data_IF_943115089230
#
_entry.id   IF_943115089230
#
_cell.length_a   1.000
_cell.length_b   1.000
_cell.length_c   1.000
_cell.angle_alpha   90.00
_cell.angle_beta   90.00
_cell.angle_gamma   90.00
#
_symmetry.space_group_name_H-M   'P 1'
#
loop_
_entity.id
_entity.type
_entity.pdbx_description
1 polymer ?
#
# COMPACT_ATOMS: atom_id res chain seq x y z
N UNK A 1 -13.06 1.29 -1.49
CA UNK A 1 -13.95 0.21 -1.78
C UNK A 1 -13.97 -1.18 -0.59
N UNK A 2 -12.85 -1.37 -0.17
CA UNK A 2 -13.39 -2.22 1.35
C UNK A 2 -14.40 -1.96 2.60
N UNK A 3 -14.43 -0.62 2.68
CA UNK A 3 -14.96 0.06 3.78
C UNK A 3 -16.89 -0.15 3.14
N UNK A 4 -17.01 -0.39 2.10
CA UNK A 4 -17.91 0.05 1.46
C UNK A 4 -18.49 -1.24 1.45
N UNK A 5 -17.15 -2.68 0.41
CA UNK A 5 -17.69 -3.64 0.65
C UNK A 5 -18.39 -4.62 2.32
N UNK A 6 -17.17 -4.21 3.21
CA UNK A 6 -17.46 -4.75 5.35
C UNK A 6 -19.11 -3.93 5.38
N UNK A 7 -19.54 -2.84 5.03
CA UNK A 7 -20.86 -1.98 5.72
C UNK A 7 -22.02 -2.80 4.71
N UNK A 8 -21.85 -4.08 4.71
CA UNK A 8 -23.55 -4.67 4.62
C UNK A 8 -23.83 -4.64 3.20
N UNK A 9 -22.71 -4.19 2.00
CA UNK A 9 -23.35 -3.46 1.27
C UNK A 9 -23.44 -4.00 -0.36
N UNK A 10 -23.62 -5.50 -0.26
CA UNK A 10 -23.54 -5.97 -1.18
C UNK A 10 -25.17 -6.64 -1.02
N UNK A 11 -26.01 -6.33 0.09
CA UNK A 11 -27.18 -6.90 0.51
C UNK A 11 -28.24 -6.59 -0.39
N UNK A 12 -29.14 -7.31 -1.40
CA UNK A 12 -30.05 -6.98 -2.28
C UNK A 12 -31.40 -6.87 -1.38
N UNK A 13 -32.07 -5.66 -1.58
CA UNK A 13 -33.15 -5.03 -0.87
C UNK A 13 -33.22 -3.64 -0.37
N UNK A 14 -32.67 -2.80 0.06
CA UNK A 14 -32.54 -1.64 0.74
C UNK A 14 -32.29 -0.84 -0.41
N UNK A 15 -33.37 0.21 -0.02
CA UNK A 15 -33.50 1.81 -1.03
C UNK A 15 -32.08 2.39 -0.62
N UNK A 16 -31.85 3.51 -1.58
CA UNK A 16 -30.72 4.35 -2.36
C UNK A 16 -30.07 4.27 -0.90
N UNK A 17 -28.83 4.22 -0.47
CA UNK A 17 -28.23 3.44 0.47
C UNK A 17 -27.48 4.78 0.79
N UNK A 18 -27.17 5.24 2.19
CA UNK A 18 -26.58 6.79 2.72
C UNK A 18 -24.83 5.80 2.21
N UNK A 19 -24.28 7.22 2.14
CA UNK A 19 -22.65 6.62 2.19
C UNK A 19 -22.64 6.20 3.37
N UNK A 20 -21.34 5.27 3.04
CA UNK A 20 -20.48 4.58 4.15
C UNK A 20 -19.55 5.97 4.80
N UNK A 21 -19.58 5.60 6.31
CA UNK A 21 -18.91 6.69 6.91
C UNK A 21 -17.10 6.15 7.37
N UNK A 22 -16.21 6.37 6.59
CA UNK A 22 -14.66 6.32 7.14
C UNK A 22 -14.01 7.24 8.07
N UNK A 23 -13.30 7.00 8.98
CA UNK A 23 -12.75 7.74 9.76
C UNK A 23 -11.16 7.88 9.44
N UNK A 24 -11.22 9.10 10.16
CA UNK A 24 -9.10 9.76 9.59
C UNK A 24 -8.64 8.51 10.17
N UNK A 25 -9.15 8.20 11.39
CA UNK A 25 -7.82 6.79 12.26
C UNK A 25 -8.31 5.73 11.13
N UNK A 26 -9.29 5.12 10.46
CA UNK A 26 -9.18 4.21 9.42
C UNK A 26 -9.03 4.00 8.26
N UNK A 27 -8.00 5.81 7.80
CA UNK A 27 -7.34 6.65 6.66
C UNK A 27 -6.46 5.87 6.54
N UNK A 28 -5.68 5.30 6.83
CA UNK A 28 -4.58 4.88 7.04
C UNK A 28 -3.12 5.10 5.78
N UNK A 29 -3.86 4.88 4.49
CA UNK A 29 -3.42 5.32 3.00
C UNK A 29 -2.71 6.62 2.93
N UNK A 30 -3.19 7.92 4.09
CA UNK A 30 -3.03 8.83 3.61
C UNK A 30 -3.15 9.66 5.27
N UNK A 31 -2.44 9.41 6.01
CA UNK A 31 -2.67 9.52 7.78
C UNK A 31 -2.59 11.27 7.82
N UNK A 32 -4.03 11.87 7.82
CA UNK A 32 -3.98 13.70 8.09
C UNK A 32 -4.48 13.45 9.21
N UNK A 33 -4.18 14.81 9.52
CA UNK A 33 -4.43 15.47 10.68
C UNK A 33 -6.38 16.02 10.59
N UNK A 34 -6.79 16.27 9.61
CA UNK A 34 -7.51 16.83 9.44
C UNK A 34 -8.13 16.02 7.85
N UNK A 35 -9.54 16.07 7.85
CA UNK A 35 -10.13 15.44 6.44
C UNK A 35 -10.22 16.23 5.13
N UNK A 36 -10.66 17.66 5.58
CA UNK A 36 -10.77 18.71 4.68
C UNK A 36 -9.03 18.92 4.13
N UNK A 37 -8.38 18.49 4.53
CA UNK A 37 -6.95 18.42 4.03
C UNK A 37 -7.04 17.82 2.53
N UNK A 38 -7.67 16.85 2.30
CA UNK A 38 -8.00 16.12 1.03
C UNK A 38 -8.71 17.56 -0.18
N UNK A 39 -9.06 18.33 0.53
CA UNK A 39 -9.73 19.37 -0.53
C UNK A 39 -8.63 20.95 -0.98
N UNK A 40 -9.00 21.33 -2.10
CA UNK A 40 -7.96 22.01 -2.18
C UNK A 40 -8.16 23.62 -1.21
N UNK A 41 -7.53 24.37 -0.54
CA UNK A 41 -7.60 25.35 0.19
C UNK A 41 -8.27 25.17 1.15
N UNK A 42 -8.81 23.57 1.40
CA UNK A 42 -9.38 22.88 2.75
C UNK A 42 -11.01 23.26 2.62
N UNK A 43 -11.37 24.01 0.76
CA UNK A 43 -12.40 23.94 1.15
C UNK A 43 -13.75 22.76 0.97
N UNK A 44 -14.57 23.19 1.48
CA UNK A 44 -15.78 21.82 1.52
C UNK A 44 -17.17 21.78 1.05
N UNK A 45 -17.18 23.25 0.54
CA UNK A 45 -18.48 23.35 0.17
C UNK A 45 -18.39 24.29 -1.22
N UNK A 46 -19.43 24.65 -1.88
CA UNK A 46 -19.46 25.54 -2.97
C UNK A 46 -19.73 27.46 -2.67
N UNK A 47 -18.60 27.77 -2.93
CA UNK A 47 -18.51 29.22 -2.81
C UNK A 47 -20.24 29.69 -3.97
N UNK A 48 -20.50 30.99 -4.03
CA UNK A 48 -21.42 31.62 -4.74
C UNK A 48 -20.70 31.52 -6.02
N UNK A 49 -19.44 31.55 -6.09
CA UNK A 49 -18.78 31.71 -7.55
C UNK A 49 -18.72 30.82 -8.57
N UNK A 50 -19.07 29.29 -8.16
CA UNK A 50 -18.66 27.45 -7.90
C UNK A 50 -20.04 27.06 -8.60
N UNK A 51 -20.99 27.47 -7.76
CA UNK A 51 -22.23 26.96 -8.51
C UNK A 51 -22.73 26.98 -9.79
N UNK A 52 -22.95 25.73 -10.34
CA UNK A 52 -23.34 25.35 -11.54
C UNK A 52 -24.71 24.36 -11.87
N UNK A 53 -25.67 24.94 -12.61
CA UNK A 53 -26.72 23.84 -12.98
C UNK A 53 -27.59 23.75 -11.67
N UNK A 54 -28.21 24.51 -11.16
CA UNK A 54 -29.27 24.37 -10.02
C UNK A 54 -28.33 24.20 -8.71
N UNK A 55 -27.11 24.17 -8.40
CA UNK A 55 -26.40 23.87 -7.38
C UNK A 55 -26.62 25.38 -6.70
N UNK A 56 -26.85 25.00 -4.83
CA UNK A 56 -27.04 25.96 -4.26
C UNK A 56 -25.57 26.16 -3.66
N UNK A 57 -25.39 27.56 -3.20
CA UNK A 57 -24.10 28.17 -2.44
C UNK A 57 -24.28 27.31 -1.05
N UNK A 58 -22.86 26.41 -0.59
CA UNK A 58 -22.98 25.79 0.86
C UNK A 58 -23.64 24.37 0.59
N UNK A 59 -23.58 23.95 -0.57
CA UNK A 59 -23.71 22.39 -1.11
C UNK A 59 -22.59 21.93 -1.02
N UNK A 60 -22.45 20.41 -0.29
CA UNK A 60 -21.02 20.00 -0.34
C UNK A 60 -19.95 20.14 -2.03
N UNK A 61 -18.71 20.23 -1.57
CA UNK A 61 -17.87 19.67 -2.84
C UNK A 61 -17.90 18.30 -2.29
N UNK A 62 -17.96 17.48 -3.75
CA UNK A 62 -17.75 15.86 -3.84
C UNK A 62 -16.57 15.91 -4.73
N UNK A 63 -15.61 15.07 -4.12
CA UNK A 63 -14.46 14.20 -4.78
C UNK A 63 -15.02 12.93 -5.44
N UNK A 64 -14.85 12.76 -6.60
CA UNK A 64 -15.28 11.66 -7.71
C UNK A 64 -14.01 11.16 -8.03
N UNK A 65 -13.68 9.55 -7.54
CA UNK A 65 -12.64 8.92 -7.94
C UNK A 65 -12.99 7.94 -9.14
N UNK A 66 -12.94 8.38 -10.79
CA UNK A 66 -13.04 7.11 -11.14
C UNK A 66 -12.17 6.07 -12.14
N UNK A 67 -12.44 4.49 -11.93
CA UNK A 67 -11.29 3.87 -12.20
C UNK A 67 -11.95 2.98 -13.20
N UNK A 68 -11.28 2.78 -14.50
CA UNK A 68 -11.86 2.07 -15.30
C UNK A 68 -10.48 0.84 -15.55
N UNK A 69 -11.10 -0.21 -15.83
CA UNK A 69 -10.41 -1.13 -16.51
C UNK A 69 -10.73 -2.28 -17.29
N UNK A 70 -10.25 -3.10 -17.46
CA UNK A 70 -10.83 -4.35 -18.37
C UNK A 70 -9.97 -5.90 -17.84
N UNK A 71 -10.69 -6.49 -17.82
CA UNK A 71 -10.92 -7.62 -17.19
C UNK A 71 -10.61 -9.15 -18.35
N UNK A 72 -8.87 -9.52 -18.74
CA UNK A 72 -8.31 -10.40 -19.77
C UNK A 72 -8.14 -9.20 -20.92
N UNK A 73 -7.77 -10.01 -21.94
CA UNK A 73 -7.17 -9.49 -22.59
C UNK A 73 -8.26 -9.03 -24.29
N UNK A 74 -9.53 -9.13 -23.73
CA UNK A 74 -10.70 -8.59 -25.12
C UNK A 74 -10.98 -7.45 -24.51
N UNK A 75 -11.65 -6.47 -25.12
CA UNK A 75 -12.24 -5.06 -24.95
C UNK A 75 -13.85 -5.63 -24.42
N UNK A 76 -14.36 -6.44 -24.34
CA UNK A 76 -15.38 -6.72 -24.02
C UNK A 76 -15.84 -6.72 -22.73
N UNK A 77 -14.80 -6.94 -22.04
CA UNK A 77 -15.34 -6.98 -20.32
C UNK A 77 -14.88 -5.95 -19.72
N UNK A 78 -14.69 -4.49 -20.28
CA UNK A 78 -15.06 -3.30 -19.65
C UNK A 78 -15.35 -2.89 -18.51
N UNK A 79 -15.15 -2.42 -17.36
CA UNK A 79 -15.65 -1.78 -16.39
C UNK A 79 -14.97 -0.81 -16.19
N UNK A 80 -16.19 0.03 -15.03
CA UNK A 80 -15.90 1.09 -14.84
C UNK A 80 -16.81 1.48 -13.57
N UNK A 81 -15.83 1.94 -12.37
CA UNK A 81 -15.81 2.23 -10.90
C UNK A 81 -16.17 3.86 -11.30
N UNK A 82 -17.08 4.57 -10.18
CA UNK A 82 -16.82 5.62 -9.61
C UNK A 82 -17.56 5.70 -8.48
N UNK A 83 -16.54 6.09 -7.58
CA UNK A 83 -16.66 6.79 -5.77
C UNK A 83 -16.81 8.35 -5.99
N UNK A 84 -17.50 8.14 -4.89
CA UNK A 84 -17.66 9.69 -4.60
C UNK A 84 -17.42 9.82 -2.87
N UNK A 85 -16.65 11.04 -2.90
CA UNK A 85 -16.15 10.91 -1.06
C UNK A 85 -17.23 12.45 -0.61
N UNK A 86 -17.15 12.62 -0.04
CA UNK A 86 -18.27 13.57 0.85
C UNK A 86 -17.65 14.08 2.56
N UNK A 87 -17.01 14.89 2.06
CA UNK A 87 -16.66 15.59 3.73
C UNK A 87 -18.35 15.79 4.59
N UNK A 88 -17.35 15.07 6.02
CA UNK A 88 -18.90 15.38 6.99
C UNK A 88 -17.98 16.27 8.06
N UNK A 89 -17.02 16.23 8.70
CA UNK A 89 -16.57 16.58 9.82
C UNK A 89 -14.68 16.12 9.12
N UNK A 90 -14.17 17.45 10.24
CA UNK A 90 -12.38 17.08 10.79
C UNK A 90 -11.92 14.98 10.94
N UNK A 91 -13.27 14.63 11.08
CA UNK A 91 -12.72 13.34 11.40
C UNK A 91 -13.75 11.66 10.54
N UNK A 92 -14.36 12.71 9.95
CA UNK A 92 -15.15 11.95 8.95
C UNK A 92 -15.68 12.40 7.94
N UNK A 93 -15.36 11.07 6.85
CA UNK A 93 -15.37 11.37 5.09
C UNK A 93 -16.73 10.34 5.48
N UNK A 94 -17.82 10.48 4.28
CA UNK A 94 -18.86 9.41 3.45
C UNK A 94 -17.90 8.95 2.46
N UNK A 95 -18.43 7.84 2.04
CA UNK A 95 -18.03 7.16 1.14
C UNK A 95 -19.02 6.32 -0.03
N UNK A 96 -19.63 6.75 -1.15
CA UNK A 96 -20.70 5.93 -1.89
C UNK A 96 -19.76 5.44 -3.53
N UNK A 97 -20.46 3.91 -4.07
CA UNK A 97 -20.16 4.34 -5.33
C UNK A 97 -21.37 4.63 -5.77
N UNK A 98 -21.03 5.89 -7.49
CA UNK A 98 -22.15 6.83 -7.71
C UNK A 98 -21.88 6.11 -9.44
N UNK A 99 -21.35 5.09 -9.46
CA UNK A 99 -21.37 4.19 -10.88
C UNK A 99 -20.60 3.16 -10.87
N UNK A 100 -21.54 1.85 -10.92
CA UNK A 100 -22.98 2.29 -12.16
C UNK A 100 -23.53 2.30 -10.74
N UNK A 101 -24.76 2.83 -11.84
CA UNK A 101 -25.53 3.29 -11.13
C UNK A 101 -27.02 2.94 -9.69
N UNK A 102 -26.72 1.69 -9.67
CA UNK A 102 -26.99 0.36 -8.88
C UNK A 102 -26.57 0.47 -7.54
N UNK A 103 -25.08 1.20 -7.48
CA UNK A 103 -23.85 0.75 -5.82
C UNK A 103 -23.32 -0.43 -6.10
N UNK A 104 -23.69 -1.04 -6.94
CA UNK A 104 -23.02 -2.29 -7.29
C UNK A 104 -21.57 -2.46 -7.64
N UNK A 105 -20.84 -3.18 -6.86
CA UNK A 105 -19.10 -3.18 -7.51
C UNK A 105 -18.92 -4.21 -7.81
N UNK A 106 -19.06 -4.43 -9.48
CA UNK A 106 -18.59 -5.66 -10.16
C UNK A 106 -17.48 -6.30 -9.14
N UNK A 107 -17.63 -8.00 -9.84
CA UNK A 107 -16.58 -8.62 -9.16
C UNK A 107 -14.75 -8.32 -9.56
N UNK A 108 -14.92 -7.91 -10.77
CA UNK A 108 -13.80 -7.25 -10.81
C UNK A 108 -12.80 -6.16 -10.14
N UNK A 109 -14.06 -5.05 -10.51
CA UNK A 109 -13.41 -3.88 -9.81
C UNK A 109 -13.25 -4.23 -8.17
N UNK A 110 -14.22 -5.64 -7.45
CA UNK A 110 -13.82 -5.80 -6.11
C UNK A 110 -12.69 -6.34 -6.06
N UNK A 111 -11.78 -7.06 -6.83
CA UNK A 111 -10.94 -7.61 -6.81
C UNK A 111 -9.41 -6.44 -6.99
N UNK A 112 -9.96 -4.95 -7.20
CA UNK A 112 -8.74 -4.20 -7.47
C UNK A 112 -8.19 -3.88 -6.24
N UNK A 113 -6.88 -4.44 -5.85
CA UNK A 113 -5.64 -4.25 -4.59
C UNK A 113 -4.46 -3.18 -5.25
N UNK A 114 -4.84 -2.30 -4.74
CA UNK A 114 -3.87 -1.15 -4.59
C UNK A 114 -2.82 -0.76 -3.74
N UNK A 115 -1.64 -1.21 -4.09
CA UNK A 115 -0.35 -1.33 -3.35
C UNK A 115 0.40 0.11 -3.95
N UNK A 116 0.66 0.96 -2.66
CA UNK A 116 1.75 2.12 -2.87
C UNK A 116 3.03 1.98 -2.23
N UNK A 117 3.77 1.99 -2.70
CA UNK A 117 5.17 1.60 -2.26
C UNK A 117 5.99 3.05 -2.34
N UNK A 118 6.24 3.80 -1.09
CA UNK A 118 6.54 5.43 -1.30
C UNK A 118 8.32 5.45 -1.15
N UNK A 119 9.05 6.19 -1.57
CA UNK A 119 9.97 6.53 -1.48
C UNK A 119 11.24 5.97 -0.42
N UNK A 120 11.84 4.85 -0.55
CA UNK A 120 12.71 4.35 0.50
C UNK A 120 13.41 5.65 1.56
N UNK A 121 12.49 5.92 3.02
CA UNK A 121 13.64 6.92 4.05
C UNK A 121 14.39 7.07 4.72
N UNK A 122 15.29 5.72 4.57
CA UNK A 122 16.02 4.99 5.58
C UNK A 122 15.01 3.96 6.27
N UNK A 123 16.46 2.92 7.38
CA UNK A 123 15.49 1.68 8.31
C UNK A 123 16.22 2.12 9.40
N UNK A 124 15.42 1.77 10.23
CA UNK A 124 15.58 1.38 11.45
C UNK A 124 16.61 0.49 12.33
N UNK A 125 17.41 0.63 13.17
CA UNK A 125 18.10 -0.30 13.48
C UNK A 125 17.55 -1.73 14.28
N UNK A 126 16.24 -1.13 14.54
CA UNK A 126 14.99 -2.54 15.30
C UNK A 126 14.06 -2.16 14.67
N UNK A 127 12.95 -3.47 14.48
CA UNK A 127 12.02 -3.37 13.96
C UNK A 127 11.02 -4.33 14.81
N UNK A 128 10.02 -3.38 15.49
CA UNK A 128 8.91 -4.64 16.48
C UNK A 128 7.98 -5.58 15.05
N UNK A 129 7.40 -6.90 15.43
CA UNK A 129 6.78 -7.55 14.82
C UNK A 129 5.31 -6.51 14.88
N UNK A 130 4.58 -6.38 13.42
CA UNK A 130 3.70 -5.49 13.41
C UNK A 130 2.44 -6.58 12.75
N UNK A 131 1.08 -6.23 12.90
CA UNK A 131 0.34 -6.61 12.21
C UNK A 131 -0.05 -5.82 10.78
N UNK A 132 -0.53 -6.02 10.21
CA UNK A 132 -0.88 -5.36 8.27
C UNK A 132 -1.50 -3.90 8.35
N UNK A 133 -2.30 -3.94 9.14
CA UNK A 133 -3.00 -2.33 9.74
C UNK A 133 -2.25 -1.23 9.92
N UNK A 134 -1.13 -2.08 10.67
CA UNK A 134 -0.05 -1.45 11.04
C UNK A 134 0.58 -0.73 10.71
N UNK A 135 1.60 -1.62 9.59
CA UNK A 135 2.01 -1.32 8.63
C UNK A 135 1.87 -0.76 7.19
N UNK A 136 0.23 -1.01 6.94
CA UNK A 136 0.12 0.39 6.31
C UNK A 136 -0.20 1.40 7.08
N UNK A 137 -0.27 1.43 7.68
CA UNK A 137 -0.07 2.82 8.79
C UNK A 137 1.39 3.53 8.84
N UNK A 138 2.49 2.99 8.86
CA UNK A 138 3.79 3.29 8.68
C UNK A 138 3.67 3.64 7.00
N UNK A 139 3.69 2.90 6.19
CA UNK A 139 3.42 3.10 4.75
C UNK A 139 3.13 4.35 4.30
N UNK A 140 1.54 4.23 4.75
CA UNK A 140 0.93 5.82 4.83
C UNK A 140 2.03 7.18 5.40
N UNK A 141 2.50 7.13 6.51
CA UNK A 141 3.25 8.01 7.42
C UNK A 141 4.66 7.99 5.98
N UNK A 142 5.29 7.79 5.16
CA UNK A 142 6.03 7.69 4.23
C UNK A 142 7.46 6.89 4.90
N UNK A 143 7.17 6.28 5.54
CA UNK A 143 8.30 4.94 6.40
C UNK A 143 7.88 3.90 6.20
N UNK A 144 8.32 3.62 4.92
CA UNK A 144 8.33 2.00 4.29
C UNK A 144 9.93 1.12 4.84
N UNK A 145 10.59 1.95 5.17
CA UNK A 145 11.73 1.34 5.74
C UNK A 145 11.49 0.50 7.21
N UNK A 146 11.12 1.09 7.66
CA UNK A 146 10.30 1.01 9.18
C UNK A 146 9.23 -0.36 9.48
N UNK A 147 8.99 -0.98 7.62
CA UNK A 147 7.96 -2.13 7.83
C UNK A 147 9.40 -3.35 7.01
N UNK A 148 10.24 -3.26 6.61
CA UNK A 148 10.76 -3.59 5.58
C UNK A 148 11.03 -5.17 6.01
N UNK A 149 11.61 -5.15 7.56
CA UNK A 149 11.94 -6.47 8.28
C UNK A 149 10.35 -7.19 8.20
N UNK A 150 9.26 -6.63 8.57
CA UNK A 150 7.76 -7.26 8.25
C UNK A 150 7.32 -7.82 7.14
N UNK A 151 7.96 -7.23 6.29
CA UNK A 151 7.49 -7.57 4.66
C UNK A 151 8.71 -8.78 4.36
N UNK A 152 9.80 -8.69 4.92
CA UNK A 152 10.57 -9.98 4.31
C UNK A 152 9.95 -11.37 5.24
N UNK A 153 9.45 -10.95 6.86
CA UNK A 153 8.72 -12.16 7.30
C UNK A 153 7.63 -12.45 7.00
N UNK A 154 6.96 -11.81 6.55
CA UNK A 154 5.64 -11.84 5.50
C UNK A 154 5.62 -12.99 4.29
N UNK A 155 7.61 -12.49 3.40
CA UNK A 155 7.73 -13.04 2.25
C UNK A 155 7.98 -14.46 2.59
N UNK A 156 9.08 -15.13 3.80
CA UNK A 156 9.30 -16.10 4.23
C UNK A 156 8.02 -16.82 4.66
N UNK A 157 7.00 -16.21 5.51
CA UNK A 157 6.38 -16.94 5.93
C UNK A 157 5.45 -17.48 4.78
N UNK A 158 5.22 -17.15 3.46
CA UNK A 158 4.65 -17.42 2.78
C UNK A 158 5.03 -18.13 2.02
N UNK A 159 6.15 -18.79 2.17
CA UNK A 159 6.98 -19.69 1.36
C UNK A 159 7.37 -19.84 -0.26
N UNK A 160 6.16 -19.37 -0.75
CA UNK A 160 6.25 -19.11 -2.35
C UNK A 160 7.35 -18.93 -3.14
N UNK A 161 7.64 -17.52 -2.59
CA UNK A 161 8.40 -16.31 -3.17
C UNK A 161 9.80 -15.87 -2.49
N UNK A 162 9.87 -16.58 -1.41
CA UNK A 162 11.01 -16.34 -0.50
C UNK A 162 12.55 -17.32 -1.62
N UNK A 163 12.53 -18.18 -2.04
CA UNK A 163 13.48 -18.71 -2.67
C UNK A 163 13.72 -17.47 -3.24
N UNK A 164 12.42 -17.08 -4.70
CA UNK A 164 12.50 -16.07 -5.90
C UNK A 164 13.21 -14.64 -5.51
N UNK A 165 12.80 -14.08 -4.36
CA UNK A 165 13.33 -13.55 -3.93
C UNK A 165 15.20 -13.34 -3.60
N UNK A 166 15.42 -14.32 -2.80
CA UNK A 166 16.96 -15.05 -2.52
C UNK A 166 17.59 -14.53 -3.57
N UNK A 167 17.08 -15.13 -4.56
CA UNK A 167 18.13 -15.32 -6.41
C UNK A 167 17.67 -14.00 -7.15
N UNK A 168 16.81 -13.12 -6.44
CA UNK A 168 16.70 -11.74 -7.35
C UNK A 168 17.64 -10.94 -6.51
N UNK A 169 17.83 -10.93 -5.27
CA UNK A 169 18.89 -10.54 -4.62
C UNK A 169 20.52 -10.85 -4.93
N UNK A 170 20.65 -11.84 -5.04
CA UNK A 170 21.89 -12.29 -5.40
C UNK A 170 22.21 -11.69 -6.71
N UNK A 171 21.40 -12.05 -7.91
CA UNK A 171 21.74 -11.66 -9.44
C UNK A 171 21.95 -10.52 -9.28
N UNK A 172 21.20 -9.22 -8.70
CA UNK A 172 21.17 -8.16 -8.83
C UNK A 172 22.51 -7.43 -7.65
N UNK A 173 22.51 -7.82 -6.33
CA UNK A 173 23.18 -7.38 -5.50
C UNK A 173 24.80 -8.35 -5.18
N UNK A 174 24.49 -9.13 -5.60
CA UNK A 174 25.73 -10.47 -5.11
C UNK A 174 25.48 -10.28 -3.57
N UNK A 175 24.43 -10.33 -3.09
CA UNK A 175 24.37 -11.00 -1.43
C UNK A 175 23.14 -11.85 -1.37
N UNK A 176 23.46 -12.67 -0.09
CA UNK A 176 22.46 -14.02 -0.31
C UNK A 176 21.58 -13.51 1.62
N UNK A 177 20.40 -13.27 0.99
CA UNK A 177 19.62 -13.06 2.27
C UNK A 177 19.51 -14.49 2.97
N UNK A 178 19.11 -14.04 4.50
CA UNK A 178 19.20 -14.98 5.39
C UNK A 178 17.72 -15.19 5.72
N UNK A 179 17.36 -16.44 6.10
CA UNK A 179 15.79 -16.49 6.47
C UNK A 179 15.44 -15.49 7.82
N UNK A 180 14.35 -14.09 8.08
CA UNK A 180 13.98 -13.49 9.05
C UNK A 180 14.19 -14.50 10.29
N UNK A 181 14.46 -14.17 11.50
CA UNK A 181 14.19 -14.62 13.06
C UNK A 181 13.65 -13.95 13.70
N UNK A 182 12.33 -14.40 14.39
CA UNK A 182 11.13 -13.90 14.91
C UNK A 182 10.99 -15.05 15.59
N UNK A 183 10.85 -15.05 17.10
CA UNK A 183 9.85 -15.24 17.97
C UNK A 183 9.17 -15.01 19.45
N UNK A 184 8.27 -15.24 19.74
CA UNK A 184 7.45 -14.09 20.24
C UNK A 184 8.26 -13.95 22.00
N UNK A 185 9.17 -14.27 21.76
CA UNK A 185 10.19 -14.18 23.12
C UNK A 185 11.31 -12.84 22.73
N UNK A 186 11.33 -12.48 21.14
CA UNK A 186 12.11 -11.65 21.02
C UNK A 186 11.58 -10.06 20.24
N UNK A 187 12.01 -9.24 21.28
CA UNK A 187 11.24 -8.10 20.73
C UNK A 187 11.01 -7.29 19.19
N UNK A 188 12.05 -7.87 18.83
CA UNK A 188 12.36 -7.52 17.00
C UNK A 188 12.61 -8.76 16.20
N UNK A 189 12.15 -8.36 14.54
CA UNK A 189 12.36 -8.82 13.99
C UNK A 189 13.87 -9.01 13.17
N UNK A 190 14.47 -9.40 12.93
CA UNK A 190 16.26 -9.94 12.84
C UNK A 190 16.45 -10.64 11.52
N UNK A 191 16.69 -9.39 10.57
CA UNK A 191 17.26 -9.67 8.94
C UNK A 191 18.36 -9.46 8.66
N UNK A 192 19.09 -10.41 8.19
CA UNK A 192 20.41 -10.39 7.83
C UNK A 192 20.84 -11.14 6.33
N UNK A 193 21.96 -10.57 5.97
CA UNK A 193 22.47 -11.12 4.52
C UNK A 193 23.60 -11.26 4.40
N UNK A 194 24.62 -12.32 3.43
CA UNK A 194 25.54 -12.94 3.36
C UNK A 194 26.59 -11.83 2.39
N UNK A 195 27.58 -11.17 2.92
CA UNK A 195 28.04 -10.27 1.25
C UNK A 195 29.18 -11.19 0.73
N UNK A 196 28.52 -12.09 -0.07
CA UNK A 196 29.05 -12.55 -1.34
C UNK A 196 28.81 -13.47 -2.10
N UNK A 197 29.13 -14.22 -3.33
CA UNK A 197 28.94 -15.00 -3.89
C UNK A 197 30.19 -15.91 -3.32
N UNK A 198 30.00 -17.82 -3.23
CA UNK A 198 30.03 -18.57 -2.28
C UNK A 198 31.45 -18.73 -3.15
N UNK A 199 33.21 -18.46 -2.81
CA UNK A 199 34.23 -18.88 -3.44
C UNK A 199 35.21 -19.90 -2.94
N UNK A 200 35.10 -20.45 -2.09
CA UNK A 200 35.99 -21.85 -1.57
C UNK A 200 35.17 -22.70 -0.40
N UNK A 201 35.15 -23.99 -0.37
CA UNK A 201 34.46 -24.55 0.70
C UNK A 201 35.17 -24.20 2.15
N UNK A 202 36.04 -23.69 2.54
CA UNK A 202 36.29 -23.60 3.90
C UNK A 202 35.85 -22.49 4.98
N UNK A 203 35.50 -23.07 6.10
CA UNK A 203 34.90 -22.07 7.23
C UNK A 203 33.72 -21.85 6.89
N UNK A 204 33.05 -22.53 7.36
CA UNK A 204 31.44 -22.21 7.49
C UNK A 204 30.85 -21.50 5.70
N UNK A 205 31.60 -21.33 5.06
CA UNK A 205 31.71 -20.56 3.25
C UNK A 205 31.93 -19.25 3.67
N UNK A 206 32.74 -19.07 4.89
CA UNK A 206 34.00 -17.40 4.76
C UNK A 206 32.89 -16.29 4.31
N UNK A 207 31.57 -16.57 4.65
CA UNK A 207 31.04 -14.94 4.23
C UNK A 207 30.62 -14.09 5.40
N UNK A 208 31.08 -12.87 5.48
CA UNK A 208 30.79 -11.98 6.47
C UNK A 208 29.01 -12.02 6.34
N UNK A 209 28.50 -11.58 7.61
CA UNK A 209 27.56 -11.76 8.06
C UNK A 209 26.76 -10.37 8.85
N UNK A 210 25.97 -9.84 8.12
CA UNK A 210 25.30 -7.86 8.09
C UNK A 210 23.81 -8.29 8.51
N UNK A 211 23.64 -7.28 9.31
CA UNK A 211 22.43 -6.98 9.69
C UNK A 211 21.61 -6.67 8.05
N UNK A 212 20.73 -6.55 8.19
CA UNK A 212 20.21 -6.01 6.97
C UNK A 212 20.12 -4.11 6.73
N UNK A 213 19.89 -3.72 7.95
CA UNK A 213 19.78 -1.89 7.79
C UNK A 213 21.78 -1.94 7.48
N UNK A 214 22.38 -2.79 7.43
CA UNK A 214 24.08 -2.68 6.74
C UNK A 214 23.70 -1.80 5.21
N UNK A 215 23.14 -2.44 4.30
CA UNK A 215 23.21 -2.42 3.37
C UNK A 215 22.87 -1.12 2.53
N UNK A 216 23.33 -0.62 0.99
CA UNK A 216 23.06 0.43 0.50
C UNK A 216 21.72 0.87 0.44
N UNK A 217 21.39 2.25 0.40
CA UNK A 217 20.38 2.46 0.05
C UNK A 217 19.38 1.90 -1.29
N UNK A 218 20.21 1.77 -2.03
CA UNK A 218 19.86 1.33 -3.59
C UNK A 218 19.60 -0.21 -3.26
N UNK A 219 20.09 -0.83 -2.47
CA UNK A 219 19.58 -2.10 -2.36
C UNK A 219 18.45 -2.30 -1.32
N UNK A 220 18.45 -1.49 -0.62
CA UNK A 220 16.85 -1.24 0.55
C UNK A 220 16.16 -0.72 -0.30
N UNK A 221 16.06 0.31 -1.18
CA UNK A 221 15.06 0.67 -2.65
C UNK A 221 14.54 -0.64 -3.17
N UNK A 222 15.41 -1.43 -3.81
CA UNK A 222 15.14 -2.85 -4.37
C UNK A 222 14.61 -3.33 -3.96
N UNK A 223 14.86 -3.64 -2.42
CA UNK A 223 14.37 -5.05 -1.65
C UNK A 223 13.46 -4.39 -1.06
N UNK A 224 12.74 -3.63 -0.62
CA UNK A 224 11.76 -3.12 -0.47
C UNK A 224 10.10 -3.07 -1.49
N UNK A 225 10.99 -2.69 -2.58
CA UNK A 225 9.89 -3.15 -3.56
C UNK A 225 9.71 -4.71 -3.86
N UNK A 226 10.74 -5.18 -4.06
CA UNK A 226 10.39 -7.05 -3.74
C UNK A 226 9.86 -7.33 -3.26
N UNK A 227 9.60 -6.92 -1.78
CA UNK A 227 9.09 -7.69 -0.79
C UNK A 227 7.91 -7.09 -0.62
N UNK A 228 7.37 -5.79 -1.58
CA UNK A 228 6.25 -5.42 -1.47
C UNK A 228 5.41 -6.46 -2.66
N UNK A 229 6.38 -6.23 -3.60
CA UNK A 229 5.89 -7.46 -5.02
C UNK A 229 5.47 -8.76 -4.43
N UNK A 230 6.20 -9.36 -3.91
CA UNK A 230 6.09 -10.88 -2.83
C UNK A 230 5.36 -10.77 -2.06
N UNK A 231 5.05 -10.05 -0.91
CA UNK A 231 3.98 -9.81 0.36
C UNK A 231 2.90 -9.80 -0.05
N UNK A 232 2.47 -9.23 -0.82
CA UNK A 232 1.39 -8.19 -1.75
C UNK A 232 0.97 -8.42 -2.76
N UNK A 233 -0.37 -9.70 -2.69
CA UNK A 233 -0.54 -9.45 -4.26
C UNK A 233 -1.20 -8.26 -4.52
N UNK A 234 -1.10 -7.33 -5.17
CA UNK A 234 -1.55 -6.33 -5.99
C UNK A 234 -2.00 -6.38 -7.50
N UNK A 235 -3.16 -6.04 -7.86
CA UNK A 235 -3.66 -5.40 -9.08
C UNK A 235 -3.20 -4.57 -9.80
N UNK A 236 -2.74 -3.56 -8.85
CA UNK A 236 -2.07 -1.84 -8.76
C UNK A 236 -1.21 -1.83 -8.21
N UNK A 237 0.19 -1.43 -8.61
CA UNK A 237 1.13 -0.86 -7.37
C UNK A 237 1.77 0.36 -8.41
N UNK A 238 1.55 1.66 -7.09
CA UNK A 238 1.68 3.01 -7.09
C UNK A 238 2.79 2.50 -6.88
N UNK A 239 4.25 3.32 -7.46
CA UNK A 239 5.58 3.26 -7.44
C UNK A 239 5.96 4.69 -7.22
N UNK A 240 6.10 5.25 -5.75
CA UNK A 240 6.75 6.90 -5.29
C UNK A 240 8.10 6.89 -5.63
N UNK A 241 9.06 7.80 -6.92
CA UNK A 241 10.34 7.82 -6.94
C UNK A 241 11.01 6.88 -6.85
N UNK A 242 10.64 5.56 -7.43
CA UNK A 242 11.38 4.19 -7.12
C UNK A 242 12.60 4.57 -7.36
N UNK A 243 13.12 5.39 -8.71
CA UNK A 243 14.71 5.52 -8.65
C UNK A 243 15.39 6.42 -8.10
N UNK A 244 14.98 7.28 -6.67
CA UNK A 244 16.02 8.17 -6.02
C UNK A 244 17.08 7.63 -5.71
N UNK A 245 17.29 6.22 -5.35
CA UNK A 245 18.39 6.21 -4.87
C UNK A 245 19.49 5.17 -5.74
N UNK A 246 18.49 5.22 -7.21
CA UNK A 246 19.74 4.14 -7.91
C UNK A 246 20.79 4.87 -8.85
N UNK A 247 21.43 4.70 -8.77
CA UNK A 247 22.94 5.30 -9.11
C UNK A 247 23.22 4.71 -10.51
N UNK A 248 23.25 5.59 -11.55
CA UNK A 248 24.22 4.66 -13.14
C UNK A 248 25.11 4.69 -12.68
N UNK A 249 26.34 3.78 -12.55
CA UNK A 249 27.38 3.64 -12.76
C UNK A 249 27.95 3.26 -13.84
#
# INVERSE_FOLDING_TARGET
>A
MERWTMGKGNAAGAKIRTGQPVTRKDFTALPLREFNLLWHKTLTALSKNEVTGGQKPGEPRLIHITVDGTTGLTEDNRWSLTMELRYQSTEQVYVKPISPANGKISPDAAKLMVVHCPPFSGIGAEEKRMDRGAQQLEVGRGKPGDVLRNLLLEVWQGKEHWDTLVKDIQNLFRLILQEPQYDAALPFIRCEYLDGISKSGKGKNGLTRYDIASGGSGFHQVLLLLCFFYARPASVLLLDEPDAHLHVI
#
